data_IF_921752756938
#
_entry.id   IF_921752756938
#
_cell.length_a   1.000
_cell.length_b   1.000
_cell.length_c   1.000
_cell.angle_alpha   90.00
_cell.angle_beta   90.00
_cell.angle_gamma   90.00
#
_symmetry.space_group_name_H-M   'P 1'
#
loop_
_entity.id
_entity.type
_entity.pdbx_description
1 polymer ?
#
# COMPACT_ATOMS: atom_id res chain seq x y z
N UNK A 1 14.13 6.92 -24.42
CA UNK A 1 14.13 7.83 -23.39
C UNK A 1 14.70 7.23 -22.40
N UNK A 2 15.47 7.95 -21.44
CA UNK A 2 16.09 7.69 -20.16
C UNK A 2 15.56 6.60 -18.90
N UNK A 3 15.47 5.59 -18.99
CA UNK A 3 14.83 4.89 -18.16
C UNK A 3 15.90 4.99 -16.74
N UNK A 4 15.34 4.09 -15.50
CA UNK A 4 15.80 4.20 -14.33
C UNK A 4 16.42 2.68 -14.43
N UNK A 5 18.18 2.31 -13.79
CA UNK A 5 18.18 1.51 -13.59
C UNK A 5 18.50 0.39 -12.16
N UNK A 6 17.39 -0.88 -12.42
CA UNK A 6 17.23 -1.24 -11.24
C UNK A 6 18.21 -2.28 -10.96
N UNK A 7 18.27 -2.91 -9.71
CA UNK A 7 19.08 -4.28 -9.44
C UNK A 7 18.52 -5.50 -10.06
N UNK A 8 19.28 -6.09 -10.77
CA UNK A 8 18.24 -7.52 -11.07
C UNK A 8 17.71 -7.78 -12.14
N UNK A 9 17.57 -6.16 -12.98
CA UNK A 9 16.73 -6.24 -14.49
C UNK A 9 17.86 -6.01 -15.24
N UNK A 10 17.64 -6.76 -16.43
CA UNK A 10 18.60 -6.18 -18.08
C UNK A 10 17.93 -5.10 -18.06
N UNK A 11 16.99 -4.51 -18.65
CA UNK A 11 15.99 -3.94 -18.92
C UNK A 11 16.14 -2.49 -17.90
N UNK A 12 16.48 -1.36 -18.46
CA UNK A 12 16.21 0.24 -17.96
C UNK A 12 14.73 -0.12 -17.69
N UNK A 13 13.95 0.54 -16.71
CA UNK A 13 12.42 0.27 -16.56
C UNK A 13 12.39 1.94 -17.29
N UNK A 14 11.57 2.43 -18.68
CA UNK A 14 11.34 3.59 -18.62
C UNK A 14 10.26 4.29 -18.12
N UNK A 15 9.90 3.56 -16.73
CA UNK A 15 9.38 4.84 -15.49
C UNK A 15 9.16 3.77 -14.63
N UNK A 16 9.48 4.44 -13.24
CA UNK A 16 9.32 3.74 -11.94
C UNK A 16 7.93 3.31 -11.67
N UNK A 17 7.01 2.56 -12.05
CA UNK A 17 5.41 2.23 -11.66
C UNK A 17 5.57 2.58 -10.20
N UNK A 18 5.07 3.74 -9.68
CA UNK A 18 4.90 4.25 -8.17
C UNK A 18 3.46 3.63 -7.94
N UNK A 19 3.03 2.50 -7.59
CA UNK A 19 1.81 2.21 -7.50
C UNK A 19 1.47 3.41 -6.13
N UNK A 20 0.18 4.47 -6.32
CA UNK A 20 -0.11 5.41 -5.33
C UNK A 20 -1.12 4.55 -4.21
N UNK A 21 -1.87 3.70 -3.99
CA UNK A 21 -2.70 2.65 -3.25
C UNK A 21 -1.28 1.81 -2.26
N UNK A 22 -1.74 2.05 -0.84
CA UNK A 22 -0.80 1.70 0.17
C UNK A 22 -1.63 0.62 1.34
N UNK A 23 -1.45 -0.52 1.48
CA UNK A 23 -2.67 -1.28 2.82
C UNK A 23 -1.35 -1.23 4.01
N UNK A 24 -2.30 -1.27 5.26
CA UNK A 24 -1.67 -1.52 6.59
C UNK A 24 -2.31 -2.22 6.80
N UNK A 25 -1.93 -3.20 7.49
CA UNK A 25 -2.44 -4.64 8.55
C UNK A 25 -2.20 -4.26 9.87
N UNK A 26 -2.78 -4.35 10.86
CA UNK A 26 -2.87 -4.73 12.04
C UNK A 26 -3.53 -5.23 12.94
N UNK A 27 -3.38 -6.16 13.99
CA UNK A 27 -4.10 -6.82 15.00
C UNK A 27 -5.50 -5.91 15.89
N UNK A 28 -5.32 -5.03 15.95
CA UNK A 28 -5.54 -4.18 16.55
C UNK A 28 -6.02 -2.69 16.23
N UNK A 29 -7.09 -1.61 16.45
CA UNK A 29 -7.25 -0.57 16.49
C UNK A 29 -5.94 0.61 16.97
N UNK A 30 -5.39 -0.02 17.83
CA UNK A 30 -4.47 0.71 18.29
C UNK A 30 -3.11 0.75 17.66
N UNK A 31 -2.66 -0.30 17.05
CA UNK A 31 -1.55 -0.88 15.98
C UNK A 31 -1.87 -0.15 14.43
N UNK A 32 -3.23 -0.23 14.08
CA UNK A 32 -3.61 0.76 13.27
C UNK A 32 -3.33 2.09 13.22
N UNK A 33 -3.82 2.68 14.38
CA UNK A 33 -3.17 4.40 14.62
C UNK A 33 -1.48 4.74 14.01
N UNK A 34 -1.00 3.32 15.05
CA UNK A 34 0.63 3.80 15.10
C UNK A 34 1.20 3.56 13.92
N UNK A 35 0.66 2.44 13.08
CA UNK A 35 1.31 2.60 11.61
C UNK A 35 0.71 3.56 11.50
N UNK A 36 -0.48 4.24 11.50
CA UNK A 36 -0.93 5.15 9.89
C UNK A 36 -0.12 6.79 10.78
N UNK A 37 0.82 6.83 11.75
CA UNK A 37 1.02 7.92 12.12
C UNK A 37 2.47 7.74 11.74
N UNK A 38 2.87 6.59 11.30
CA UNK A 38 4.32 6.09 11.02
C UNK A 38 4.15 6.32 9.37
N UNK A 39 3.27 5.91 8.37
CA UNK A 39 3.03 6.23 7.50
C UNK A 39 2.54 7.62 6.66
N UNK A 40 2.12 8.59 7.68
CA UNK A 40 2.15 10.43 7.75
C UNK A 40 3.35 10.60 7.86
N UNK A 41 4.42 10.34 8.71
CA UNK A 41 5.89 10.83 9.08
C UNK A 41 6.79 10.35 7.43
N UNK A 42 6.32 8.89 7.31
CA UNK A 42 7.25 8.78 5.89
C UNK A 42 6.43 9.76 4.73
N UNK A 43 5.40 10.08 4.66
CA UNK A 43 4.63 10.50 3.21
C UNK A 43 5.26 12.08 3.38
N UNK A 44 5.41 13.04 4.52
CA UNK A 44 5.74 14.28 4.64
C UNK A 44 7.66 13.95 4.31
N UNK A 45 7.92 12.94 4.90
CA UNK A 45 9.70 13.07 4.94
C UNK A 45 9.89 13.38 3.14
N UNK A 46 8.79 12.38 2.59
CA UNK A 46 9.08 12.08 0.81
C UNK A 46 8.12 12.94 0.05
N UNK A 47 7.88 13.84 0.28
CA UNK A 47 6.94 15.06 0.54
C UNK A 47 5.56 14.06 -0.75
N UNK A 48 5.07 13.13 -0.16
CA UNK A 48 4.08 12.73 -0.73
C UNK A 48 2.75 12.90 0.18
N UNK A 49 1.49 12.89 -0.65
CA UNK A 49 0.20 13.44 -0.12
C UNK A 49 -0.69 11.83 0.17
N UNK A 50 -1.20 11.85 1.28
CA UNK A 50 -2.48 10.71 1.14
C UNK A 50 -3.87 11.10 1.11
N UNK A 51 -4.07 10.96 0.16
CA UNK A 51 -5.79 11.09 -0.30
C UNK A 51 -6.87 10.66 0.72
N UNK A 52 -7.21 10.64 1.93
CA UNK A 52 -7.78 10.63 3.32
C UNK A 52 -9.29 10.08 2.42
N UNK A 53 -9.54 10.96 1.48
CA UNK A 53 -10.80 10.97 0.86
C UNK A 53 -11.11 9.33 0.34
N UNK A 54 -10.00 8.95 -0.29
CA UNK A 54 -9.98 7.55 -1.05
C UNK A 54 -9.51 6.27 0.31
N UNK A 55 -9.13 7.18 1.16
CA UNK A 55 -8.32 6.06 1.79
C UNK A 55 -9.89 5.06 2.70
N UNK A 56 -9.53 3.76 3.08
CA UNK A 56 -10.82 3.54 3.49
C UNK A 56 -10.12 2.02 4.79
N UNK A 57 -10.75 1.90 6.29
CA UNK A 57 -10.60 1.03 6.93
C UNK A 57 -11.81 0.13 7.25
N UNK A 58 -10.84 -1.60 6.77
CA UNK A 58 -11.63 -2.88 6.14
C UNK A 58 -11.24 -3.58 7.90
N UNK A 59 -12.66 -3.76 8.56
CA UNK A 59 -12.54 -4.92 9.50
C UNK A 59 -11.94 -6.18 8.72
N UNK A 60 -11.24 -7.00 9.26
CA UNK A 60 -10.90 -8.78 8.86
C UNK A 60 -11.25 -9.47 10.15
N UNK A 61 -12.65 -9.50 10.15
CA UNK A 61 -12.91 -10.51 11.45
C UNK A 61 -13.26 -11.58 10.56
N UNK A 62 -12.71 -13.09 10.94
CA UNK A 62 -12.92 -14.61 10.82
C UNK A 62 -14.26 -15.14 10.17
N UNK A 63 -15.19 -14.59 10.79
CA UNK A 63 -16.22 -14.71 10.44
C UNK A 63 -16.95 -13.83 9.29
N UNK A 64 -16.66 -12.86 8.35
CA UNK A 64 -16.60 -11.97 7.67
C UNK A 64 -15.43 -12.17 6.34
N UNK A 65 -16.30 -13.18 5.15
CA UNK A 65 -15.20 -12.99 4.12
C UNK A 65 -15.80 -11.82 3.53
N UNK A 66 -14.39 -10.91 3.95
CA UNK A 66 -13.95 -9.73 3.19
C UNK A 66 -13.19 -10.01 2.25
N UNK A 67 -13.46 -9.75 0.94
CA UNK A 67 -12.79 -9.96 -0.15
C UNK A 67 -12.14 -8.22 -0.59
N UNK A 68 -10.57 -8.49 -0.28
CA UNK A 68 -9.90 -7.24 -0.24
C UNK A 68 -9.71 -7.56 -1.70
N UNK A 69 -9.80 -5.91 -2.24
CA UNK A 69 -9.49 -5.86 -4.12
C UNK A 69 -8.06 -4.92 -4.05
N UNK A 70 -6.88 -4.98 -5.20
CA UNK A 70 -5.82 -3.74 -5.49
C UNK A 70 -6.05 -3.86 -6.76
N UNK A 71 -6.56 -2.07 -7.28
CA UNK A 71 -6.37 -2.73 -8.86
C UNK A 71 -7.25 -3.39 -8.82
N UNK A 72 -8.51 -3.57 -8.72
CA UNK A 72 -9.90 -4.52 -9.02
C UNK A 72 -9.19 -5.93 -9.56
N UNK A 73 -8.57 -6.04 -8.79
CA UNK A 73 -7.88 -7.87 -8.58
C UNK A 73 -8.21 -8.23 -7.35
N UNK A 74 -8.56 -9.61 -6.59
CA UNK A 74 -8.64 -9.50 -5.50
C UNK A 74 -7.28 -10.27 -4.94
N UNK A 75 -7.08 -10.05 -3.35
CA UNK A 75 -6.22 -10.20 -2.84
C UNK A 75 -6.51 -11.80 -2.79
N UNK A 76 -5.57 -12.92 -2.98
CA UNK A 76 -5.36 -14.20 -2.21
C UNK A 76 -4.25 -13.90 -1.35
N UNK A 77 -4.96 -14.99 -0.12
CA UNK A 77 -3.58 -15.56 0.87
C UNK A 77 -3.12 -16.80 0.10
N UNK A 78 -1.86 -16.44 0.43
CA UNK A 78 -0.76 -17.75 0.25
C UNK A 78 -0.79 -18.22 1.68
N UNK A 79 -1.23 -20.00 1.05
CA UNK A 79 -1.24 -20.66 2.52
C UNK A 79 0.36 -20.66 2.86
#
# INVERSE_FOLDING_TARGET
>A
MDGVEVPRLEEKIPGLLFADDAVILADSEIALKNSFLKLNLWAEKWKMKINNKKCGVIPVDAAVKSQLFIQQKPVHTVE
#
